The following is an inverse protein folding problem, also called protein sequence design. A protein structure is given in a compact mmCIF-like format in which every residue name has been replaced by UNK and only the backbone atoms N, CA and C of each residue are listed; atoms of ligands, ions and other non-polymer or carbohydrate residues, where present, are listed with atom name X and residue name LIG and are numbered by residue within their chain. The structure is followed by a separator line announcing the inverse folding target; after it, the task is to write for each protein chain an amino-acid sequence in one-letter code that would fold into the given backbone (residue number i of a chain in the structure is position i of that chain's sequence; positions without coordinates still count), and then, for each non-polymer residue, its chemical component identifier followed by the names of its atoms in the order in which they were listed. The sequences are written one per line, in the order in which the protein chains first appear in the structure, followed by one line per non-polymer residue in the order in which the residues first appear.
data_IF_997293428636
#
_entry.id   IF_997293428636
#
_cell.length_a   1.000
_cell.length_b   1.000
_cell.length_c   1.000
_cell.angle_alpha   90.00
_cell.angle_beta   90.00
_cell.angle_gamma   90.00
#
_symmetry.space_group_name_H-M   'P 1'
#
loop_
_entity.id
_entity.type
_entity.pdbx_description
1 polymer ?
#
# COMPACT_ATOMS: atom_id res chain seq x y z
N UNK A 1 31.58 -4.85 -5.82
CA UNK A 1 31.47 -6.35 -5.85
C UNK A 1 29.59 -6.45 -5.45
N UNK A 2 28.91 -7.16 -6.39
CA UNK A 2 27.67 -7.25 -6.25
C UNK A 2 27.63 -8.64 -4.92
N UNK A 3 26.90 -8.59 -4.25
CA UNK A 3 26.56 -9.83 -3.50
C UNK A 3 25.97 -10.87 -3.81
N UNK A 4 25.62 -12.22 -3.09
CA UNK A 4 24.61 -13.02 -4.04
C UNK A 4 23.11 -12.55 -3.41
N UNK A 5 23.12 -11.92 -2.12
CA UNK A 5 21.82 -11.37 -1.81
C UNK A 5 21.08 -10.30 -2.71
N UNK A 6 22.24 -9.13 -3.12
CA UNK A 6 21.49 -8.24 -4.15
C UNK A 6 21.21 -8.85 -5.60
N UNK A 7 21.93 -9.96 -5.62
CA UNK A 7 21.56 -10.35 -7.38
C UNK A 7 20.48 -11.54 -7.03
N UNK A 8 20.19 -11.87 -6.47
CA UNK A 8 18.74 -12.71 -5.49
C UNK A 8 17.47 -11.45 -5.62
N UNK A 9 18.13 -10.43 -4.59
CA UNK A 9 16.97 -9.45 -5.36
C UNK A 9 16.43 -8.60 -6.54
N UNK A 10 17.61 -8.57 -7.29
CA UNK A 10 17.40 -8.14 -8.85
C UNK A 10 16.23 -9.02 -9.45
N UNK A 11 16.68 -10.74 -9.34
CA UNK A 11 16.22 -11.60 -9.78
C UNK A 11 14.30 -11.22 -9.55
N UNK A 12 14.46 -11.64 -8.33
CA UNK A 12 12.98 -11.68 -7.71
C UNK A 12 12.15 -10.33 -8.36
N UNK A 13 12.74 -9.24 -7.84
CA UNK A 13 12.52 -7.81 -8.15
C UNK A 13 12.19 -7.84 -9.77
N UNK A 14 12.66 -8.43 -10.71
CA UNK A 14 12.76 -8.15 -12.44
C UNK A 14 11.17 -9.24 -12.38
N UNK A 15 10.70 -10.44 -11.32
CA UNK A 15 9.74 -11.38 -11.92
C UNK A 15 8.79 -10.34 -11.54
N UNK A 16 8.82 -9.74 -10.03
CA UNK A 16 7.48 -9.30 -9.19
C UNK A 16 6.90 -7.92 -9.83
N UNK A 17 8.54 -6.95 -10.85
CA UNK A 17 8.20 -5.72 -10.83
C UNK A 17 6.82 -5.76 -11.99
N UNK A 18 7.00 -6.90 -13.30
CA UNK A 18 6.01 -6.78 -14.17
C UNK A 18 4.45 -6.97 -13.73
N UNK A 19 4.60 -7.97 -13.17
CA UNK A 19 2.91 -8.36 -11.95
C UNK A 19 2.57 -7.06 -11.64
N UNK A 20 3.48 -6.10 -10.65
CA UNK A 20 3.07 -4.79 -9.83
C UNK A 20 2.99 -3.86 -10.62
N UNK A 21 3.54 -3.50 -11.74
CA UNK A 21 3.58 -2.72 -12.68
C UNK A 21 2.38 -2.29 -13.23
N UNK A 22 2.02 -3.63 -14.09
CA UNK A 22 0.44 -3.42 -14.69
C UNK A 22 -0.46 -3.12 -13.55
N UNK A 23 -0.94 -1.50 -14.01
CA UNK A 23 -1.97 -1.04 -13.31
C UNK A 23 -2.99 -1.52 -12.45
N UNK A 24 -3.63 -2.93 -13.29
CA UNK A 24 -4.92 -3.35 -12.55
C UNK A 24 -4.81 -4.17 -11.18
N UNK A 25 -3.70 -4.72 -11.27
CA UNK A 25 -3.41 -5.52 -9.82
C UNK A 25 -3.42 -4.64 -8.65
N UNK A 26 -2.76 -3.64 -9.12
CA UNK A 26 -2.78 -2.50 -7.72
C UNK A 26 -4.13 -2.18 -6.81
N UNK A 27 -5.17 -2.04 -8.10
CA UNK A 27 -6.46 -1.61 -7.15
C UNK A 27 -7.03 -3.11 -6.50
N UNK A 28 -6.61 -4.65 -6.97
CA UNK A 28 -7.19 -5.22 -6.14
C UNK A 28 -6.08 -5.82 -5.04
N UNK A 29 -4.76 -5.10 -5.02
CA UNK A 29 -4.11 -4.83 -4.13
C UNK A 29 -4.70 -3.98 -2.66
N UNK A 30 -5.43 -3.00 -3.17
CA UNK A 30 -6.16 -2.11 -2.28
C UNK A 30 -7.20 -2.62 -1.49
N UNK A 31 -7.72 -3.81 -2.39
CA UNK A 31 -9.20 -4.03 -2.34
C UNK A 31 -9.13 -4.49 -0.51
N UNK A 32 -8.52 -5.88 -0.23
CA UNK A 32 -8.23 -6.35 1.03
C UNK A 32 -7.64 -5.75 1.96
N UNK A 33 -6.73 -4.46 2.01
CA UNK A 33 -6.87 -3.68 2.90
C UNK A 33 -8.19 -2.67 3.29
N UNK A 34 -8.55 -2.04 2.15
CA UNK A 34 -10.00 -1.57 1.99
C UNK A 34 -10.83 -2.42 2.73
N UNK A 35 -11.22 -3.90 2.44
CA UNK A 35 -11.81 -4.17 2.75
C UNK A 35 -11.92 -4.67 4.19
N UNK A 36 -10.44 -4.74 4.81
CA UNK A 36 -10.20 -4.85 5.83
C UNK A 36 -10.59 -4.06 6.85
N UNK A 37 -10.34 -3.08 6.70
CA UNK A 37 -10.93 -1.50 7.83
C UNK A 37 -12.00 -1.15 7.28
N UNK A 38 -12.71 -0.92 5.79
CA UNK A 38 -13.66 -0.55 5.90
C UNK A 38 -14.96 -1.09 5.96
N UNK A 39 -14.83 -3.13 5.75
CA UNK A 39 -15.73 -3.97 6.21
C UNK A 39 -16.20 -3.86 7.62
N UNK A 40 -15.23 -3.70 8.66
CA UNK A 40 -15.44 -3.41 10.39
C UNK A 40 -16.60 -2.18 10.25
N UNK A 41 -16.24 -1.16 9.99
CA UNK A 41 -16.90 -0.22 9.64
C UNK A 41 -17.72 0.52 9.18
N UNK A 42 -18.41 -0.21 8.39
CA UNK A 42 -19.81 -0.58 7.67
C UNK A 42 -20.33 -1.42 8.39
N UNK A 43 -19.70 -2.67 8.83
CA UNK A 43 -20.78 -3.40 9.72
C UNK A 43 -21.17 -2.62 11.27
N UNK A 44 -19.87 -1.53 11.85
CA UNK A 44 -20.38 -0.93 13.05
C UNK A 44 -21.55 -0.07 12.99
N UNK A 45 -21.81 0.54 11.84
CA UNK A 45 -22.56 1.26 11.47
C UNK A 45 -24.29 0.83 11.18
N UNK A 46 -23.98 -0.65 10.48
CA UNK A 46 -25.25 -1.06 10.55
C UNK A 46 -25.79 -1.84 11.38
N UNK A 47 -24.64 -2.23 12.53
CA UNK A 47 -25.12 -2.79 13.67
C UNK A 47 -26.02 -2.02 14.52
N UNK A 48 -25.08 -0.47 14.91
CA UNK A 48 -25.44 0.25 15.63
C UNK A 48 -26.96 0.54 15.44
N UNK A 49 -27.10 0.88 13.87
CA UNK A 49 -28.09 1.25 13.77
C UNK A 49 -30.13 0.06 13.32
N UNK A 50 -29.27 -1.13 13.47
CA UNK A 50 -30.03 -2.38 13.92
C UNK A 50 -30.44 -2.50 15.26
N UNK A 51 -29.62 -2.32 15.81
CA UNK A 51 -29.52 -3.25 17.41
C UNK A 51 -30.13 -1.94 18.09
N UNK A 52 -29.26 -0.36 18.14
CA UNK A 52 -30.02 0.68 18.77
C UNK A 52 -30.60 2.10 18.31
N UNK A 53 -31.32 1.48 17.84
CA UNK A 53 -32.30 2.64 16.77
C UNK A 53 -32.99 3.72 17.62
N UNK A 54 -32.92 3.93 18.88
CA UNK A 54 -33.56 4.69 20.26
C UNK A 54 -32.36 5.16 20.31
N UNK A 55 -30.98 4.91 20.43
CA UNK A 55 -29.53 5.93 20.60
C UNK A 55 -29.27 6.43 19.87
N UNK A 56 -29.20 5.96 18.96
CA UNK A 56 -28.50 6.86 17.12
C UNK A 56 -29.76 7.90 17.29
N UNK A 57 -30.72 7.96 17.53
CA UNK A 57 -31.49 8.88 17.11
C UNK A 57 -31.67 10.29 18.22
N UNK A 58 -31.70 9.58 19.64
CA UNK A 58 -31.06 10.76 20.46
C UNK A 58 -29.80 11.30 20.41
N UNK A 59 -28.58 10.58 19.54
CA UNK A 59 -27.33 11.29 19.72
C UNK A 59 -27.48 12.14 18.36
N UNK A 60 -28.05 11.68 16.96
CA UNK A 60 -28.53 12.37 15.80
C UNK A 60 -29.23 13.72 16.33
N UNK A 61 -30.01 13.70 16.97
CA UNK A 61 -31.03 15.00 17.53
C UNK A 61 -29.99 15.71 18.30
N UNK A 62 -28.98 16.30 19.08
CA UNK A 62 -28.29 16.67 19.50
C UNK A 62 -26.98 17.24 18.63
N UNK A 63 -26.86 16.24 18.06
CA UNK A 63 -24.93 17.11 17.14
C UNK A 63 -25.57 16.03 15.91
N UNK A 64 -26.59 16.31 14.80
CA UNK A 64 -26.94 15.86 13.67
C UNK A 64 -25.41 16.39 12.69
N UNK A 65 -24.77 15.24 12.45
CA UNK A 65 -23.52 15.17 11.47
C UNK A 65 -22.14 14.88 11.75
N UNK A 66 -21.80 15.29 13.02
CA UNK A 66 -20.43 15.49 13.65
C UNK A 66 -20.27 14.05 13.42
N UNK A 67 -20.77 13.03 14.10
CA UNK A 67 -20.25 11.89 14.73
C UNK A 67 -19.61 11.10 13.52
N UNK A 68 -20.69 11.44 12.08
CA UNK A 68 -20.63 10.81 11.44
C UNK A 68 -19.19 11.27 10.21
N UNK A 69 -19.10 12.59 10.38
CA UNK A 69 -18.69 13.48 9.87
C UNK A 69 -16.95 12.68 10.55
N UNK A 70 -17.04 12.84 11.71
CA UNK A 70 -15.51 12.50 12.44
C UNK A 70 -14.83 10.56 11.90
N UNK A 71 -16.15 9.73 12.01
CA UNK A 71 -15.99 8.55 11.63
C UNK A 71 -15.59 8.12 9.97
N UNK A 72 -16.11 9.35 9.25
CA UNK A 72 -15.50 9.46 7.76
C UNK A 72 -14.55 9.89 7.55
N UNK A 73 -13.52 11.18 8.59
CA UNK A 73 -12.41 11.41 7.82
C UNK A 73 -11.30 10.62 8.71
N UNK A 74 -11.67 10.17 9.80
CA UNK A 74 -10.88 8.81 10.27
C UNK A 74 -10.44 7.57 9.15
N UNK A 75 -11.70 7.20 8.57
CA UNK A 75 -11.90 6.31 7.43
C UNK A 75 -10.90 6.53 6.30
N UNK A 76 -11.01 8.07 5.43
CA UNK A 76 -10.23 8.45 4.79
C UNK A 76 -8.38 8.55 5.29
N UNK A 77 -8.79 8.72 6.48
CA UNK A 77 -7.39 9.52 6.64
C UNK A 77 -6.19 7.71 6.89
N UNK A 78 -7.03 6.42 7.56
CA UNK A 78 -6.30 5.41 7.43
C UNK A 78 -6.20 4.65 5.77
N UNK A 79 -6.96 5.02 5.10
CA UNK A 79 -7.39 4.96 3.54
C UNK A 79 -6.14 5.50 2.94
N UNK A 80 -6.42 6.64 2.98
CA UNK A 80 -4.99 7.30 2.32
C UNK A 80 -3.31 7.16 3.31
N UNK A 81 -3.20 6.93 4.27
CA UNK A 81 -2.57 6.13 4.95
C UNK A 81 -1.40 4.78 4.72
N UNK A 82 -2.91 3.88 4.28
CA UNK A 82 -2.11 2.63 3.90
C UNK A 82 -2.27 2.90 2.32
N UNK A 83 -2.89 3.48 1.50
CA UNK A 83 -2.63 3.28 0.35
C UNK A 83 -1.29 4.35 -0.14
N UNK A 84 -0.85 5.29 0.72
CA UNK A 84 0.30 5.91 0.17
C UNK A 84 1.82 5.20 1.06
N UNK A 85 1.22 4.14 1.75
CA UNK A 85 2.93 3.30 2.30
C UNK A 85 2.76 2.06 1.28
N UNK A 86 1.78 1.47 0.71
CA UNK A 86 1.82 0.77 -0.42
C UNK A 86 2.49 2.10 -2.03
N UNK A 87 2.51 2.55 -1.97
CA UNK A 87 2.97 3.45 -2.98
C UNK A 87 4.97 3.92 -2.80
N UNK A 88 4.38 4.23 -1.86
CA UNK A 88 6.11 4.44 -1.17
C UNK A 88 7.01 3.01 -1.05
N UNK A 89 6.48 2.37 -0.46
CA UNK A 89 7.22 0.96 -0.44
C UNK A 89 7.58 0.37 -1.88
N UNK A 90 6.72 0.88 -3.05
CA UNK A 90 7.10 0.50 -3.91
C UNK A 90 8.17 0.94 -4.88
N UNK A 91 8.11 2.30 -4.89
CA UNK A 91 8.85 3.14 -4.95
C UNK A 91 10.30 3.04 -4.49
N UNK A 92 10.48 2.98 -3.41
CA UNK A 92 11.66 2.73 -2.99
C UNK A 92 12.40 1.56 -3.11
N UNK A 93 11.42 0.20 -3.66
CA UNK A 93 12.35 -1.21 -4.22
C UNK A 93 12.42 -0.61 -5.35
N UNK A 94 11.75 -0.51 -6.10
CA UNK A 94 12.27 0.59 -7.42
C UNK A 94 13.69 1.18 -7.80
N UNK A 95 13.33 1.83 -6.83
CA UNK A 95 14.65 2.92 -6.84
C UNK A 95 16.13 2.17 -6.19
N UNK A 96 16.02 1.30 -5.77
CA UNK A 96 16.61 0.26 -5.00
C UNK A 96 17.46 -0.55 -6.02
N UNK A 97 16.43 -1.34 -6.84
CA UNK A 97 16.39 -1.82 -8.14
C UNK A 97 17.38 -0.98 -8.74
N UNK A 98 17.30 0.06 -9.37
CA UNK A 98 17.72 0.70 -10.75
C UNK A 98 19.52 0.75 -9.61
N UNK A 99 19.80 1.87 -8.60
CA UNK A 99 20.95 1.39 -7.68
C UNK A 99 21.53 0.22 -8.06
N UNK A 100 20.88 -0.95 -7.86
CA UNK A 100 22.03 -2.15 -8.09
C UNK A 100 22.09 -2.34 -9.18
N UNK A 101 21.24 -2.24 -10.16
CA UNK A 101 21.46 -2.61 -11.65
C UNK A 101 22.54 -1.59 -12.18
N UNK A 102 23.03 -0.68 -11.54
CA UNK A 102 23.85 0.57 -12.14
C UNK A 102 24.89 0.15 -11.72
N UNK A 103 25.07 -0.77 -10.38
CA UNK A 103 26.11 -1.11 -9.76
C UNK A 103 26.80 -2.26 -10.37
N UNK A 104 25.90 -2.78 -10.83
CA UNK A 104 26.18 -4.27 -12.05
C UNK A 104 26.75 -3.95 -13.09
N UNK A 105 26.51 -2.93 -13.80
CA UNK A 105 27.11 -2.66 -14.69
C UNK A 105 28.05 -2.12 -14.58
N UNK A 106 28.16 -1.26 -13.77
CA UNK A 106 29.76 -0.80 -13.56
C UNK A 106 31.04 -1.97 -13.20
N UNK A 107 30.63 -2.81 -12.45
CA UNK A 107 31.55 -3.91 -12.10
C UNK A 107 31.16 -5.15 -13.53
N UNK A 108 30.40 -5.06 -14.00
CA UNK A 108 31.01 -5.72 -15.30
C UNK A 108 31.66 -4.94 -16.13
N UNK A 109 31.46 -3.67 -16.26
CA UNK A 109 32.84 -2.85 -17.36
C UNK A 109 34.17 -2.88 -16.66
N UNK A 110 34.48 -2.93 -15.42
CA UNK A 110 35.79 -2.67 -14.73
C UNK A 110 36.84 -3.97 -14.67
N UNK A 111 35.51 -5.10 -14.87
CA UNK A 111 35.87 -6.77 -15.08
C UNK A 111 36.40 -6.63 -16.28
N UNK A 112 35.97 -6.29 -17.53
CA UNK A 112 36.00 -5.94 -18.91
C UNK A 112 37.52 -5.52 -19.30
N UNK A 113 37.29 -4.26 -18.60
CA UNK A 113 38.98 -3.63 -18.76
C UNK A 113 40.37 -4.14 -18.33
N UNK A 114 39.95 -4.93 -17.01
CA UNK A 114 41.07 -5.32 -16.55
C UNK A 114 41.35 -6.78 -16.81
N UNK A 115 40.66 -7.33 -17.87
CA UNK A 115 40.99 -8.83 -18.75
C UNK A 115 41.43 -8.59 -20.18
N UNK A 116 41.66 -7.34 -20.42
CA UNK A 116 41.99 -6.82 -22.07
C UNK A 116 42.93 -6.40 -22.14
#
# INVERSE_FOLDING_TARGET
MITKKEKEFIHYWEQMRIVRSRFGNKMLSGLPVAVMFGLPIILSVVVIRLFFPEWYTKISNTTSGMFMVIVIAVLIAIFFYSYFRMHFKWEMNEQLYKELKIKEKVQISSDTIDNS
#
